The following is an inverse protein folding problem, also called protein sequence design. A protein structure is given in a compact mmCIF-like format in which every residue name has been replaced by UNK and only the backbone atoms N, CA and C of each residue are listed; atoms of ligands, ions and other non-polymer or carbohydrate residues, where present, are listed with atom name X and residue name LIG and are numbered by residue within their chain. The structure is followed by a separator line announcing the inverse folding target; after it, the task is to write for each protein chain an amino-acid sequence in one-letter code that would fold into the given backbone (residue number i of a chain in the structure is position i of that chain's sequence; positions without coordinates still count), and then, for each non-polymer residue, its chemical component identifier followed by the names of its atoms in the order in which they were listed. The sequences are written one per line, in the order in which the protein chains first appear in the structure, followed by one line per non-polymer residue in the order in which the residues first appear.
data_IF_231823701761
#
_entry.id   IF_231823701761
#
_cell.length_a   1.000
_cell.length_b   1.000
_cell.length_c   1.000
_cell.angle_alpha   90.00
_cell.angle_beta   90.00
_cell.angle_gamma   90.00
#
_symmetry.space_group_name_H-M   'P 1'
#
loop_
_entity.id
_entity.type
_entity.pdbx_description
1 polymer ?
#
# COMPACT_ATOMS: atom_id res chain seq x y z
N UNK A 1 48.64 31.20 71.42
CA UNK A 1 49.92 31.45 71.40
C UNK A 1 49.78 31.59 69.69
N UNK A 2 50.52 32.17 69.35
CA UNK A 2 51.49 32.75 67.69
C UNK A 2 51.20 31.95 66.42
N UNK A 3 50.58 33.01 65.53
CA UNK A 3 50.94 33.29 64.18
C UNK A 3 51.45 32.08 63.52
N UNK A 4 51.50 32.70 61.91
CA UNK A 4 52.15 33.32 61.31
C UNK A 4 50.73 33.22 59.75
N UNK A 5 50.47 33.79 58.88
CA UNK A 5 50.71 34.76 57.84
C UNK A 5 51.47 33.77 56.63
N UNK A 6 51.09 33.93 55.46
CA UNK A 6 52.09 33.28 54.73
C UNK A 6 51.21 33.34 53.27
N UNK A 7 50.76 34.77 52.68
CA UNK A 7 50.59 35.27 51.61
C UNK A 7 51.49 34.22 50.38
N UNK A 8 50.83 34.16 49.78
CA UNK A 8 51.47 33.90 48.09
C UNK A 8 50.04 33.92 46.92
N UNK A 9 50.37 34.53 45.93
CA UNK A 9 49.51 34.86 45.01
C UNK A 9 50.17 34.00 43.80
N UNK A 10 48.82 33.88 42.60
CA UNK A 10 49.76 33.49 41.59
C UNK A 10 48.12 32.97 40.61
N UNK A 11 48.05 33.58 39.55
CA UNK A 11 47.74 33.03 38.51
C UNK A 11 46.08 32.19 38.01
N UNK A 12 45.35 33.30 37.78
CA UNK A 12 43.74 33.31 37.36
C UNK A 12 44.42 32.73 35.65
N UNK A 13 44.47 31.54 35.14
CA UNK A 13 44.23 30.78 34.25
C UNK A 13 42.98 30.63 33.57
N UNK A 14 42.39 31.90 33.08
CA UNK A 14 41.05 32.45 32.06
C UNK A 14 41.23 31.23 30.98
N UNK A 15 40.49 29.71 30.84
CA UNK A 15 40.13 29.21 30.18
C UNK A 15 39.30 29.68 29.34
N UNK A 16 39.62 29.77 28.16
CA UNK A 16 38.66 30.77 27.31
C UNK A 16 38.30 29.59 26.32
N UNK A 17 36.96 28.68 26.71
CA UNK A 17 36.64 27.57 26.21
C UNK A 17 35.74 27.96 24.92
N UNK A 18 36.46 28.16 23.94
CA UNK A 18 35.93 27.81 22.59
C UNK A 18 34.74 26.84 22.38
N UNK A 19 33.44 27.94 22.74
CA UNK A 19 32.47 26.99 21.98
C UNK A 19 31.94 26.57 20.83
N UNK A 20 32.32 25.70 19.88
CA UNK A 20 32.14 25.31 18.79
C UNK A 20 30.40 24.97 18.83
N UNK A 21 29.97 25.86 17.96
CA UNK A 21 28.35 25.14 17.61
C UNK A 21 28.20 23.57 17.13
N UNK A 22 27.65 23.25 17.84
CA UNK A 22 27.22 21.97 17.40
C UNK A 22 25.98 21.69 15.99
N UNK A 23 26.65 21.70 15.13
CA UNK A 23 25.96 22.09 13.57
C UNK A 23 24.79 20.55 14.11
N UNK A 24 24.05 20.50 14.58
CA UNK A 24 22.87 19.78 14.43
C UNK A 24 22.81 19.12 12.85
N UNK A 25 23.01 18.17 12.30
CA UNK A 25 22.34 17.50 11.12
C UNK A 25 21.53 17.37 11.23
N UNK A 26 20.36 18.05 10.86
CA UNK A 26 18.84 17.93 10.75
C UNK A 26 18.87 16.46 9.82
N UNK A 27 18.95 15.13 9.93
CA UNK A 27 18.48 14.16 9.22
C UNK A 27 17.03 14.43 8.59
N UNK A 28 17.06 14.41 7.05
CA UNK A 28 15.81 14.30 6.34
C UNK A 28 14.65 12.95 7.16
N UNK A 29 14.08 13.62 7.38
CA UNK A 29 12.93 12.53 7.73
C UNK A 29 12.46 11.90 6.84
N UNK A 30 12.68 10.89 6.51
CA UNK A 30 12.61 9.89 5.56
C UNK A 30 11.12 9.79 5.83
N UNK A 31 10.70 10.39 4.74
CA UNK A 31 8.68 10.45 4.69
C UNK A 31 8.88 8.64 4.43
N UNK A 32 8.34 7.80 5.31
CA UNK A 32 7.75 6.57 5.24
C UNK A 32 7.06 6.86 3.65
N UNK A 33 7.25 6.23 2.78
CA UNK A 33 6.12 6.25 1.22
C UNK A 33 5.07 5.09 1.70
N UNK A 34 4.14 5.58 2.24
CA UNK A 34 2.79 4.92 2.88
C UNK A 34 2.80 3.86 1.38
N UNK A 35 2.83 2.76 1.30
CA UNK A 35 2.67 2.28 0.51
C UNK A 35 1.11 1.72 0.14
N UNK A 36 0.03 2.73 -0.26
CA UNK A 36 -1.21 2.61 -0.27
C UNK A 36 -1.63 1.19 0.15
N UNK A 37 -2.41 0.97 1.38
CA UNK A 37 -2.69 -0.47 1.46
C UNK A 37 -4.22 -0.95 0.47
N UNK A 38 -3.72 -1.91 0.11
CA UNK A 38 -4.86 -2.63 -0.98
C UNK A 38 -6.09 -2.38 -0.22
N UNK A 39 -7.60 -2.17 -1.01
CA UNK A 39 -9.16 -2.20 -0.27
C UNK A 39 -9.60 -3.25 -1.64
N UNK A 40 -9.79 -4.33 -0.87
CA UNK A 40 -11.03 -5.30 -1.32
C UNK A 40 -11.68 -4.78 -2.15
N UNK A 41 -12.19 -5.19 -3.05
CA UNK A 41 -12.90 -5.13 -4.33
C UNK A 41 -14.26 -6.28 -4.59
N UNK A 42 -14.94 -6.14 -5.19
CA UNK A 42 -15.60 -7.35 -6.12
C UNK A 42 -15.22 -7.89 -6.98
N UNK A 43 -15.40 -9.49 -6.76
CA UNK A 43 -14.57 -10.51 -7.41
C UNK A 43 -12.82 -10.73 -6.43
N UNK A 44 -12.58 -9.89 -5.45
CA UNK A 44 -11.80 -10.23 -5.38
C UNK A 44 -11.45 -12.09 -4.50
N UNK A 45 -10.74 -12.41 -4.40
CA UNK A 45 -10.80 -13.61 -3.91
C UNK A 45 -9.77 -13.75 -2.25
N UNK A 46 -10.43 -13.81 -1.08
CA UNK A 46 -9.47 -14.12 0.30
C UNK A 46 -9.88 -15.03 0.89
N UNK A 47 -9.00 -15.49 1.41
CA UNK A 47 -8.55 -16.56 2.63
C UNK A 47 -9.49 -16.20 3.77
N UNK A 48 -9.73 -16.88 4.84
CA UNK A 48 -10.25 -16.39 5.99
C UNK A 48 -10.25 -17.77 6.79
N UNK A 49 -9.25 -17.68 7.55
CA UNK A 49 -8.66 -18.41 9.00
C UNK A 49 -9.39 -17.73 10.12
N UNK A 50 -9.93 -18.92 10.87
CA UNK A 50 -10.66 -18.80 11.86
C UNK A 50 -9.49 -19.78 12.68
N UNK A 51 -9.11 -18.84 13.99
CA UNK A 51 -7.95 -20.42 14.63
C UNK A 51 -9.07 -20.86 15.49
N UNK A 52 -9.12 -21.99 16.03
CA UNK A 52 -9.54 -23.44 16.27
C UNK A 52 -10.98 -23.61 15.72
N UNK A 53 -11.70 -22.90 14.69
CA UNK A 53 -12.48 -23.37 13.82
C UNK A 53 -12.49 -23.46 12.63
N UNK A 54 -12.55 -24.81 11.99
CA UNK A 54 -11.88 -25.42 10.67
C UNK A 54 -13.16 -25.00 9.77
N UNK A 55 -14.72 -24.89 9.91
CA UNK A 55 -15.54 -24.93 10.12
C UNK A 55 -15.98 -23.49 9.28
N UNK A 56 -15.40 -22.18 10.08
CA UNK A 56 -15.29 -21.01 9.90
C UNK A 56 -13.72 -20.70 8.89
N UNK A 57 -13.29 -21.89 8.30
CA UNK A 57 -11.88 -21.41 7.63
C UNK A 57 -12.36 -21.72 6.35
N UNK A 58 -11.79 -20.98 5.15
CA UNK A 58 -12.10 -21.11 3.77
C UNK A 58 -11.58 -19.87 2.92
N UNK A 59 -11.40 -20.42 1.74
CA UNK A 59 -11.77 -19.31 0.71
C UNK A 59 -12.75 -19.05 0.20
N UNK A 60 -12.94 -17.55 -0.05
CA UNK A 60 -14.47 -16.79 -0.19
C UNK A 60 -14.22 -15.87 -1.55
N UNK A 61 -15.36 -15.57 -1.98
CA UNK A 61 -14.86 -14.61 -3.10
C UNK A 61 -16.02 -13.30 -2.51
N UNK A 62 -15.39 -11.86 -2.63
CA UNK A 62 -15.95 -10.71 -2.37
C UNK A 62 -17.34 -10.62 -3.76
N UNK A 63 -18.29 -10.87 -3.38
CA UNK A 63 -19.64 -10.59 -4.15
C UNK A 63 -19.60 -9.37 -4.85
N UNK A 64 -20.43 -9.40 -6.16
CA UNK A 64 -20.72 -7.89 -6.53
C UNK A 64 -21.30 -6.94 -6.01
N UNK A 65 -22.39 -7.51 -4.77
CA UNK A 65 -22.88 -5.94 -3.42
C UNK A 65 -21.71 -5.97 -2.65
N UNK A 66 -20.41 -6.50 -2.72
CA UNK A 66 -19.49 -5.61 -1.70
C UNK A 66 -19.28 -6.07 -0.48
N UNK A 67 -19.65 -7.85 -0.08
CA UNK A 67 -20.35 -8.82 0.48
C UNK A 67 -19.53 -9.56 0.28
N UNK A 68 -19.24 -10.48 1.72
CA UNK A 68 -18.63 -12.05 1.48
C UNK A 68 -19.34 -12.77 2.68
N UNK A 69 -20.07 -13.46 2.19
CA UNK A 69 -21.24 -14.75 2.86
C UNK A 69 -19.79 -15.71 3.54
N UNK A 70 -20.50 -15.45 5.16
CA UNK A 70 -19.51 -16.22 5.93
C UNK A 70 -19.94 -17.63 6.64
N UNK A 71 -20.06 -18.89 6.88
CA UNK A 71 -20.45 -19.61 7.66
C UNK A 71 -20.82 -18.66 9.16
N UNK A 72 -22.04 -18.69 9.53
CA UNK A 72 -22.70 -18.65 11.15
C UNK A 72 -23.12 -17.12 11.27
N UNK A 73 -22.67 -16.21 10.48
CA UNK A 73 -22.44 -14.27 10.61
C UNK A 73 -22.99 -13.77 9.26
N UNK A 74 -23.29 -14.87 8.26
CA UNK A 74 -23.43 -14.22 7.50
C UNK A 74 -23.27 -13.82 6.02
N UNK A 75 -23.72 -12.16 5.57
CA UNK A 75 -23.17 -11.11 4.70
C UNK A 75 -22.24 -10.39 5.59
N UNK A 76 -20.89 -9.94 5.35
CA UNK A 76 -20.20 -9.11 5.72
C UNK A 76 -19.40 -8.39 4.50
N UNK A 77 -19.62 -6.88 4.71
CA UNK A 77 -19.20 -5.72 4.17
C UNK A 77 -18.03 -6.04 3.95
N UNK A 78 -17.32 -5.90 2.77
CA UNK A 78 -15.74 -5.97 2.59
C UNK A 78 -15.26 -4.64 1.27
N UNK A 79 -16.17 -4.70 0.62
CA UNK A 79 -15.15 -3.32 -0.25
C UNK A 79 -14.64 -2.70 0.26
N UNK A 80 -13.96 -1.78 -0.85
CA UNK A 80 -12.95 -0.54 -0.10
C UNK A 80 -12.83 -1.03 1.51
N UNK A 81 -12.51 -2.62 2.42
CA UNK A 81 -11.99 -2.31 3.75
C UNK A 81 -10.63 -2.42 3.23
N UNK A 82 -9.43 -2.37 3.74
CA UNK A 82 -8.47 -3.42 3.88
C UNK A 82 -8.69 -4.38 4.17
N UNK A 83 -7.53 -5.93 4.46
CA UNK A 83 -7.90 -6.95 4.74
C UNK A 83 -7.73 -7.08 6.27
N UNK A 84 -7.42 -6.20 6.94
CA UNK A 84 -7.15 -6.11 8.45
C UNK A 84 -8.86 -5.33 8.81
N UNK A 85 -8.90 -4.18 8.54
CA UNK A 85 -10.37 -3.52 8.32
C UNK A 85 -11.52 -4.74 8.73
N UNK A 86 -10.99 -5.54 7.38
CA UNK A 86 -12.28 -6.92 6.74
C UNK A 86 -11.87 -7.83 8.45
N UNK A 87 -11.14 -8.27 8.24
CA UNK A 87 -10.57 -9.08 9.46
C UNK A 87 -11.17 -8.78 11.00
N UNK A 88 -11.08 -7.31 11.52
CA UNK A 88 -11.09 -6.93 12.53
C UNK A 88 -13.07 -7.01 12.38
N UNK A 89 -13.42 -6.68 11.43
CA UNK A 89 -15.23 -6.67 11.04
C UNK A 89 -15.90 -8.14 11.21
N UNK A 90 -14.59 -8.67 10.57
CA UNK A 90 -15.66 -10.48 10.94
C UNK A 90 -15.36 -10.96 12.38
N UNK A 91 -13.92 -10.94 13.30
CA UNK A 91 -13.95 -10.76 14.59
C UNK A 91 -15.08 -10.20 15.15
N UNK A 92 -15.55 -9.03 15.26
CA UNK A 92 -16.53 -8.69 15.76
C UNK A 92 -17.89 -9.04 15.85
N UNK A 93 -17.81 -9.73 14.31
CA UNK A 93 -19.26 -10.52 14.19
C UNK A 93 -19.59 -11.57 14.79
N UNK A 94 -18.14 -12.28 15.09
CA UNK A 94 -18.49 -13.82 15.33
C UNK A 94 -18.34 -13.26 17.05
N UNK A 95 -18.01 -12.64 17.49
CA UNK A 95 -17.28 -12.03 19.03
C UNK A 95 -19.14 -11.46 19.71
N UNK A 96 -20.22 -11.71 18.87
CA UNK A 96 -21.71 -10.86 18.96
C UNK A 96 -22.87 -12.33 18.46
N UNK A 97 -22.32 -13.33 20.05
CA UNK A 97 -22.98 -14.47 20.01
C UNK A 97 -22.62 -16.29 19.55
N UNK A 98 -21.44 -16.14 19.38
CA UNK A 98 -21.00 -17.40 18.48
C UNK A 98 -19.65 -17.27 18.85
N UNK A 99 -18.55 -16.52 19.21
CA UNK A 99 -17.80 -17.07 20.02
C UNK A 99 -16.98 -16.17 20.78
N UNK A 100 -16.29 -16.28 22.03
CA UNK A 100 -15.97 -15.66 23.18
C UNK A 100 -14.60 -14.85 22.68
N UNK A 101 -13.54 -14.96 21.79
CA UNK A 101 -12.18 -15.11 21.98
C UNK A 101 -11.73 -15.12 20.50
N UNK A 102 -12.76 -15.12 19.32
CA UNK A 102 -12.64 -15.49 17.54
C UNK A 102 -10.70 -14.52 17.41
N UNK A 103 -10.31 -15.29 17.11
CA UNK A 103 -9.06 -15.16 16.17
C UNK A 103 -9.14 -15.15 14.91
N UNK A 104 -9.17 -14.21 14.22
CA UNK A 104 -9.19 -14.25 12.33
C UNK A 104 -8.46 -14.16 11.80
N UNK A 105 -7.73 -14.35 10.63
CA UNK A 105 -6.50 -13.83 10.04
C UNK A 105 -7.05 -13.64 8.57
N UNK A 106 -7.20 -12.52 7.63
CA UNK A 106 -7.39 -12.58 6.03
C UNK A 106 -6.47 -12.36 5.10
N UNK A 107 -6.50 -13.47 3.91
CA UNK A 107 -5.42 -12.98 2.99
C UNK A 107 -6.22 -12.67 1.85
N UNK A 108 -5.58 -12.27 0.94
CA UNK A 108 -6.18 -11.87 -0.33
C UNK A 108 -5.31 -12.61 -1.53
N UNK A 109 -5.97 -13.75 -2.08
CA UNK A 109 -5.36 -14.43 -2.83
C UNK A 109 -5.28 -14.14 -4.07
N UNK A 110 -6.37 -13.77 -4.25
CA UNK A 110 -6.29 -13.37 -6.26
C UNK A 110 -6.96 -11.85 -5.99
N UNK A 111 -6.01 -11.23 -6.68
CA UNK A 111 -6.63 -9.63 -7.00
C UNK A 111 -7.62 -9.53 -8.32
N UNK A 112 -8.07 -8.80 -8.17
CA UNK A 112 -8.82 -8.37 -9.48
C UNK A 112 -7.59 -8.28 -10.57
N UNK A 113 -8.05 -8.92 -11.75
CA UNK A 113 -7.38 -8.03 -12.97
C UNK A 113 -7.09 -7.05 -13.60
N UNK A 114 -6.43 -6.39 -13.96
CA UNK A 114 -5.99 -5.15 -14.92
C UNK A 114 -5.84 -5.54 -16.27
N UNK A 115 -6.66 -4.26 -17.17
CA UNK A 115 -6.82 -4.14 -18.11
C UNK A 115 -5.28 -3.05 -19.19
N UNK A 116 -5.33 -3.54 -20.30
CA UNK A 116 -3.98 -2.85 -21.39
C UNK A 116 -4.42 -2.52 -22.24
N UNK A 117 -4.71 -1.50 -23.04
CA UNK A 117 -5.31 -1.39 -24.03
C UNK A 117 -4.60 -0.23 -24.73
N UNK A 118 -4.87 0.10 -26.57
CA UNK A 118 -4.10 0.93 -27.09
C UNK A 118 -2.88 0.55 -27.79
N UNK A 119 -1.75 1.53 -27.70
CA UNK A 119 -0.53 0.75 -28.65
C UNK A 119 0.59 0.20 -27.76
N UNK A 120 0.18 -1.24 -27.11
CA UNK A 120 0.76 -1.91 -26.84
C UNK A 120 0.29 -3.21 -27.77
N UNK A 121 1.40 -4.34 -27.63
CA UNK A 121 1.30 -5.67 -28.88
C UNK A 121 0.88 -6.25 -28.38
N UNK A 122 0.01 -7.01 -27.22
CA UNK A 122 -0.86 -7.62 -26.97
C UNK A 122 -1.91 -6.96 -26.23
N UNK A 123 -2.74 -6.01 -26.23
CA UNK A 123 -4.24 -5.66 -25.17
C UNK A 123 -4.67 -6.51 -24.90
N UNK A 124 -5.35 -6.42 -23.81
CA UNK A 124 -5.56 -7.15 -23.15
C UNK A 124 -6.10 -7.26 -21.57
N UNK A 125 -6.81 -8.23 -20.77
CA UNK A 125 -6.82 -8.69 -19.34
C UNK A 125 -5.48 -9.36 -18.95
N UNK A 126 -4.80 -9.19 -17.34
CA UNK A 126 -4.01 -9.47 -17.24
C UNK A 126 -3.91 -9.49 -15.55
N UNK A 127 -3.99 -10.56 -15.23
CA UNK A 127 -3.96 -10.93 -13.40
C UNK A 127 -2.42 -9.10 -12.77
N UNK A 128 -3.32 -9.06 -11.64
CA UNK A 128 -2.33 -7.84 -11.28
C UNK A 128 -1.42 -8.84 -9.89
N UNK A 129 -0.31 -8.41 -9.87
CA UNK A 129 0.66 -8.42 -9.13
C UNK A 129 1.04 -7.01 -7.95
N UNK A 130 1.11 -7.45 -6.71
CA UNK A 130 1.43 -6.32 -5.92
C UNK A 130 2.71 -5.71 -6.43
N UNK A 131 2.64 -3.95 -6.35
CA UNK A 131 3.52 -3.43 -6.70
C UNK A 131 3.76 -3.46 -8.45
N UNK A 132 2.89 -3.57 -8.88
CA UNK A 132 2.85 -3.44 -10.26
C UNK A 132 2.91 -1.82 -11.30
N UNK A 133 4.14 -1.95 -11.76
CA UNK A 133 3.77 -0.08 -12.39
C UNK A 133 3.18 -0.45 -14.08
N UNK A 134 3.08 0.60 -14.73
CA UNK A 134 2.72 0.91 -15.95
C UNK A 134 3.54 0.37 -16.85
N UNK A 135 4.59 0.46 -16.52
CA UNK A 135 5.88 -0.16 -17.53
C UNK A 135 5.79 -1.92 -17.46
N UNK A 136 6.07 -2.17 -16.23
CA UNK A 136 5.67 -3.26 -16.06
C UNK A 136 4.30 -4.13 -16.64
N UNK A 137 3.32 -3.36 -16.71
CA UNK A 137 1.92 -3.81 -17.33
C UNK A 137 2.70 -4.21 -18.78
N UNK A 138 2.85 -2.46 -19.26
CA UNK A 138 3.43 -3.15 -20.69
C UNK A 138 4.13 -3.87 -21.02
N UNK A 139 5.38 -4.37 -20.16
CA UNK A 139 6.20 -5.64 -21.14
C UNK A 139 5.39 -6.50 -20.46
N UNK A 140 4.18 -6.89 -19.78
CA UNK A 140 3.34 -7.81 -19.63
C UNK A 140 2.65 -8.23 -20.94
N UNK A 141 2.19 -7.18 -21.65
CA UNK A 141 1.62 -6.98 -22.57
C UNK A 141 2.45 -6.90 -23.80
N UNK A 142 3.52 -7.68 -23.85
CA UNK A 142 4.86 -7.50 -24.97
C UNK A 142 5.10 -6.51 -25.43
N UNK A 143 5.07 -5.68 -24.65
CA UNK A 143 5.98 -3.94 -25.13
C UNK A 143 4.79 -3.11 -25.46
N UNK A 144 5.61 -1.99 -26.33
CA UNK A 144 4.73 -1.04 -26.83
C UNK A 144 4.81 -1.23 -28.63
N UNK A 145 3.91 -0.68 -29.05
CA UNK A 145 3.67 -0.81 -30.80
C UNK A 145 5.05 0.33 -30.88
N UNK A 146 5.75 0.33 -32.33
CA UNK A 146 6.34 1.63 -32.92
C UNK A 146 5.71 2.56 -32.57
N UNK A 147 3.92 2.90 -33.09
CA UNK A 147 2.96 4.32 -32.76
C UNK A 147 2.96 4.74 -31.20
N UNK A 148 3.37 4.25 -30.28
CA UNK A 148 3.26 4.60 -29.29
C UNK A 148 3.72 5.74 -28.51
N UNK A 149 3.05 6.37 -27.73
CA UNK A 149 3.28 7.34 -26.78
C UNK A 149 4.18 6.83 -25.54
N UNK A 150 5.55 7.07 -25.75
CA UNK A 150 6.35 6.70 -24.35
C UNK A 150 5.86 7.86 -23.18
N UNK A 151 5.56 9.06 -23.30
CA UNK A 151 5.84 9.99 -22.75
C UNK A 151 4.75 10.15 -21.45
N UNK A 152 3.45 9.45 -21.93
CA UNK A 152 2.11 9.63 -20.89
C UNK A 152 1.42 8.85 -21.22
N UNK A 153 0.68 7.79 -19.94
CA UNK A 153 -0.71 7.06 -20.36
C UNK A 153 -1.66 7.31 -19.43
N UNK A 154 -2.64 6.95 -19.61
CA UNK A 154 -4.26 7.22 -19.58
C UNK A 154 -4.81 5.94 -18.40
N UNK A 155 -4.91 6.02 -17.35
CA UNK A 155 -5.41 5.36 -16.46
C UNK A 155 -6.91 5.48 -16.28
N UNK A 156 -8.22 4.68 -16.11
CA UNK A 156 -9.08 4.97 -15.38
C UNK A 156 -9.14 3.68 -14.42
N UNK A 157 -9.33 4.52 -13.01
CA UNK A 157 -9.29 3.74 -12.27
C UNK A 157 -10.44 2.58 -11.81
N UNK A 158 -10.69 1.54 -11.20
CA UNK A 158 -11.21 0.73 -11.04
C UNK A 158 -12.93 1.66 -10.38
N UNK A 159 -12.70 2.34 -9.33
CA UNK A 159 -13.94 2.77 -8.82
C UNK A 159 -14.18 4.74 -9.69
N UNK A 160 -13.10 4.88 -10.63
CA UNK A 160 -13.35 5.82 -11.45
C UNK A 160 -14.09 6.26 -12.58
N UNK A 161 -14.53 7.27 -12.45
CA UNK A 161 -15.55 7.70 -13.43
C UNK A 161 -15.03 8.23 -14.89
N UNK A 162 -13.88 8.45 -14.55
CA UNK A 162 -13.04 9.21 -15.81
C UNK A 162 -11.67 8.79 -16.10
N UNK A 163 -11.14 8.39 -17.12
CA UNK A 163 -9.48 8.31 -17.72
C UNK A 163 -8.88 9.80 -16.59
N UNK A 164 -7.59 9.84 -16.20
CA UNK A 164 -6.61 10.50 -15.70
C UNK A 164 -5.34 10.11 -16.33
N UNK A 165 -4.56 11.55 -17.26
CA UNK A 165 -3.39 11.40 -17.67
C UNK A 165 -1.86 11.52 -16.72
N UNK A 166 -1.54 10.23 -17.01
CA UNK A 166 -0.01 10.20 -15.93
C UNK A 166 1.04 10.23 -16.72
N UNK A 167 2.04 10.70 -15.97
CA UNK A 167 3.77 10.47 -17.01
C UNK A 167 3.91 8.77 -16.62
N UNK A 168 4.55 8.33 -17.97
CA UNK A 168 4.57 7.20 -18.22
C UNK A 168 5.83 6.77 -17.70
N UNK A 169 6.44 6.64 -16.36
CA UNK A 169 7.62 6.13 -15.41
C UNK A 169 7.61 4.83 -14.98
N UNK A 170 8.68 4.51 -14.69
CA UNK A 170 8.56 3.47 -13.62
C UNK A 170 8.29 3.36 -12.29
N UNK A 171 7.94 4.41 -11.95
CA UNK A 171 7.49 5.04 -10.54
C UNK A 171 5.36 4.56 -10.89
N UNK A 172 4.87 5.05 -11.86
CA UNK A 172 3.66 4.71 -11.87
C UNK A 172 2.83 3.62 -11.81
N UNK A 173 2.13 3.75 -10.57
CA UNK A 173 1.27 2.92 -10.00
C UNK A 173 0.56 2.07 -10.56
N UNK A 174 0.11 0.86 -10.89
CA UNK A 174 -0.98 0.34 -11.48
C UNK A 174 -1.97 -0.30 -10.48
N UNK A 175 -3.18 -0.06 -9.92
CA UNK A 175 -4.34 -0.66 -8.90
C UNK A 175 -4.91 -1.95 -9.39
N UNK A 176 -5.24 -2.62 -9.16
CA UNK A 176 -6.03 -3.96 -9.32
C UNK A 176 -7.76 -3.06 -9.73
N UNK A 177 -8.13 -3.60 -11.02
CA UNK A 177 -9.58 -3.03 -11.48
C UNK A 177 -8.70 -1.69 -12.85
N UNK A 178 -7.69 -1.52 -13.07
CA UNK A 178 -7.72 -0.30 -13.33
C UNK A 178 -7.56 -0.43 -15.05
N UNK A 179 -7.86 0.10 -15.75
CA UNK A 179 -8.00 -0.18 -17.47
C UNK A 179 -6.79 1.07 -17.85
N UNK A 180 -5.59 0.47 -18.16
CA UNK A 180 -4.52 2.21 -18.86
C UNK A 180 -4.58 1.72 -20.59
N UNK A 181 -4.47 2.75 -20.85
CA UNK A 181 -4.63 3.23 -21.83
C UNK A 181 -3.42 3.73 -22.74
N UNK A 182 -2.51 2.94 -23.58
CA UNK A 182 -1.35 3.88 -24.02
C UNK A 182 -1.99 4.35 -25.14
N UNK A 183 -1.83 5.63 -25.27
CA UNK A 183 -1.99 6.53 -26.21
C UNK A 183 -1.20 6.73 -28.09
N UNK A 184 -1.39 7.22 -28.91
CA UNK A 184 -0.66 7.17 -30.02
C UNK A 184 0.49 8.57 -29.78
N UNK A 185 1.33 8.01 -30.70
CA UNK A 185 1.98 9.78 -30.18
C UNK A 185 1.81 10.07 -32.12
N UNK A 186 1.36 11.59 -31.87
CA UNK A 186 1.39 12.19 -33.11
C UNK A 186 2.67 12.61 -33.64
N UNK A 187 2.76 13.08 -34.18
CA UNK A 187 4.51 13.58 -35.14
C UNK A 187 4.15 14.89 -35.85
#
# INVERSE_FOLDING_TARGET
MKKLVGLLAGAVVAVCGLMLPAMAFAQPAEATREVPEYRLGSADKIRVITYGEESLTGEFTVGGSGKVSLPLIGEVEAVGLTAREFQERVEAALKNGYLKDPRVSVEVLNYRPFYILGEVNKPGEYPYTNGLTVLNAVATAEGFTYRANKGKVFIKRADGAKEEEFPLTGSTKVAPGDTIRIGERFF
#
